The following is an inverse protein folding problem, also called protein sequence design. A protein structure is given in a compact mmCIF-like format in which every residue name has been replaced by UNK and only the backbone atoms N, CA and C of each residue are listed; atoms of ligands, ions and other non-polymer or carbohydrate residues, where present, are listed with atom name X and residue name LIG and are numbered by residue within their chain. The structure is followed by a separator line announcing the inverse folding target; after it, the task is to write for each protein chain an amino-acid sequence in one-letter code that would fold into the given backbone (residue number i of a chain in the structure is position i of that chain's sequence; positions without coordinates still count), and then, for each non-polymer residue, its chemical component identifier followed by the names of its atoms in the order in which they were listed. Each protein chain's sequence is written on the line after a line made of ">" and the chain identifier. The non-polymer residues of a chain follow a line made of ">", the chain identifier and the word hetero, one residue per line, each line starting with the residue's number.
data_IF_940861323667
#
_entry.id   IF_940861323667
#
_cell.length_a   1.000
_cell.length_b   1.000
_cell.length_c   1.000
_cell.angle_alpha   90.00
_cell.angle_beta   90.00
_cell.angle_gamma   90.00
#
_symmetry.space_group_name_H-M   'P 1'
#
loop_
_entity.id
_entity.type
_entity.pdbx_description
1 polymer ?
#
# COMPACT_ATOMS: atom_id res chain seq x y z
N UNK A 1 -14.95 5.36 -10.62
CA UNK A 1 -14.28 4.74 -10.20
C UNK A 1 -13.06 5.03 -9.14
N UNK A 2 -13.72 4.55 -7.81
CA UNK A 2 -13.11 5.63 -6.54
C UNK A 2 -11.53 4.52 -6.69
N UNK A 3 -10.72 5.94 -5.97
CA UNK A 3 -9.29 6.38 -6.42
C UNK A 3 -8.30 6.74 -7.62
N UNK A 4 -9.16 6.46 -8.45
CA UNK A 4 -7.91 7.37 -9.71
C UNK A 4 -8.09 8.48 -9.59
N UNK A 5 -8.80 9.20 -9.19
CA UNK A 5 -8.93 10.61 -9.18
C UNK A 5 -7.55 11.07 -8.15
N UNK A 6 -7.18 10.19 -6.73
CA UNK A 6 -6.04 10.84 -6.17
C UNK A 6 -4.80 10.28 -7.03
N UNK A 7 -4.83 9.99 -7.85
CA UNK A 7 -3.41 9.62 -8.96
C UNK A 7 -3.43 10.30 -9.65
N UNK A 8 -4.90 10.71 -10.47
CA UNK A 8 -4.66 11.90 -10.99
C UNK A 8 -4.35 13.38 -10.55
N UNK A 9 -5.15 13.20 -10.01
CA UNK A 9 -4.60 14.76 -8.98
C UNK A 9 -2.99 14.56 -8.28
N UNK A 10 -2.45 13.67 -7.71
CA UNK A 10 -1.17 13.81 -7.36
C UNK A 10 -0.50 13.43 -8.99
N UNK A 11 -0.40 13.39 -10.02
CA UNK A 11 0.25 13.89 -11.06
C UNK A 11 0.10 14.87 -11.90
N UNK A 12 -1.04 15.59 -11.48
CA UNK A 12 -1.56 16.88 -12.02
C UNK A 12 -0.62 18.06 -11.46
N UNK A 13 0.00 17.76 -10.32
CA UNK A 13 0.58 18.49 -9.34
C UNK A 13 1.99 18.86 -10.01
N UNK A 14 2.24 17.98 -10.99
CA UNK A 14 3.96 17.62 -11.30
C UNK A 14 4.13 17.67 -12.80
N UNK A 15 3.04 17.64 -13.51
CA UNK A 15 3.03 17.73 -15.19
C UNK A 15 1.68 18.04 -15.70
N UNK A 16 1.72 18.28 -17.48
CA UNK A 16 0.40 18.60 -18.14
C UNK A 16 -0.29 17.48 -17.88
N UNK A 17 -1.72 18.01 -17.69
CA UNK A 17 -2.89 17.47 -17.94
C UNK A 17 -2.71 15.78 -19.48
N UNK A 18 -1.90 16.38 -20.43
CA UNK A 18 -1.40 15.19 -21.18
C UNK A 18 -0.91 14.18 -20.84
N UNK A 19 0.77 14.36 -20.25
CA UNK A 19 1.33 13.81 -19.50
C UNK A 19 0.87 12.91 -18.46
N UNK A 20 -0.37 13.46 -17.64
CA UNK A 20 -0.70 12.90 -16.68
C UNK A 20 -1.77 11.74 -17.20
N UNK A 21 -2.19 11.78 -18.09
CA UNK A 21 -3.14 11.22 -18.88
C UNK A 21 -2.57 10.32 -19.40
N UNK A 22 -1.73 10.00 -20.14
CA UNK A 22 -0.61 9.12 -20.36
C UNK A 22 0.65 8.56 -19.86
N UNK A 23 0.89 8.91 -18.52
CA UNK A 23 1.53 8.25 -17.71
C UNK A 23 0.40 7.18 -17.00
N UNK A 24 -0.99 7.64 -16.78
CA UNK A 24 -2.33 6.60 -16.05
C UNK A 24 -1.98 5.81 -17.06
N UNK A 25 -2.42 5.94 -18.23
CA UNK A 25 -2.07 5.22 -19.30
C UNK A 25 -1.33 3.98 -19.69
N UNK A 26 -0.28 4.50 -19.46
CA UNK A 26 1.53 3.57 -19.12
C UNK A 26 1.08 3.02 -18.25
N UNK A 27 0.90 3.28 -17.19
CA UNK A 27 0.65 2.34 -15.82
C UNK A 27 -0.37 1.34 -15.55
N UNK A 28 -1.66 1.39 -16.51
CA UNK A 28 -2.47 1.08 -16.25
C UNK A 28 -2.72 -0.50 -17.41
N UNK A 29 -1.99 0.20 -18.82
CA UNK A 29 -1.36 -1.27 -19.67
C UNK A 29 -0.44 -1.63 -19.32
N UNK A 30 0.48 -1.27 -18.16
CA UNK A 30 1.50 -1.85 -17.71
C UNK A 30 2.91 -2.10 -19.13
N UNK A 31 3.29 -0.80 -19.15
CA UNK A 31 4.14 -0.26 -20.47
C UNK A 31 5.44 -0.29 -20.09
N UNK A 32 5.41 -0.58 -18.20
CA UNK A 32 7.10 -0.32 -17.81
C UNK A 32 7.31 -1.81 -16.84
N UNK A 33 5.89 -1.89 -15.91
CA UNK A 33 5.68 -2.39 -14.93
C UNK A 33 4.52 -3.57 -15.32
N UNK A 34 3.89 -4.88 -14.44
CA UNK A 34 2.76 -5.37 -14.69
C UNK A 34 1.57 -4.82 -14.63
N UNK A 35 0.71 -4.52 -15.63
CA UNK A 35 -0.59 -3.95 -16.07
C UNK A 35 -1.17 -3.71 -14.78
N UNK A 36 -1.50 -2.46 -14.58
CA UNK A 36 -2.33 -2.25 -13.29
C UNK A 36 -3.95 -2.32 -13.36
N UNK A 37 -4.47 -2.09 -14.90
CA UNK A 37 -5.95 -1.97 -14.81
C UNK A 37 -6.61 -3.10 -14.01
N UNK A 38 -6.60 -3.95 -13.58
CA UNK A 38 -7.27 -4.80 -12.70
C UNK A 38 -7.10 -4.37 -11.46
N UNK A 39 -6.63 -3.48 -10.82
CA UNK A 39 -6.96 -2.78 -9.83
C UNK A 39 -8.71 -1.86 -10.14
N UNK A 40 -9.37 -1.72 -10.99
CA UNK A 40 -9.85 -0.77 -11.47
C UNK A 40 -11.39 -1.44 -12.44
N UNK A 41 -10.77 -2.56 -12.38
CA UNK A 41 -12.16 -3.73 -13.40
C UNK A 41 -13.34 -3.79 -12.26
N UNK A 42 -14.14 -4.01 -12.85
CA UNK A 42 -15.62 -4.52 -11.97
C UNK A 42 -15.13 -5.86 -11.18
N UNK A 43 -15.34 -5.73 -10.08
CA UNK A 43 -15.22 -6.56 -9.08
C UNK A 43 -13.51 -6.80 -8.30
N UNK A 44 -12.62 -5.24 -8.64
CA UNK A 44 -11.28 -5.35 -8.26
C UNK A 44 -10.55 -6.41 -8.36
N UNK A 45 -10.19 -7.55 -9.26
CA UNK A 45 -9.58 -8.78 -9.31
C UNK A 45 -8.43 -8.81 -8.46
N UNK A 46 -7.51 -7.96 -9.17
CA UNK A 46 -6.31 -7.44 -8.94
C UNK A 46 -6.14 -7.05 -7.25
N UNK A 47 -6.78 -5.90 -6.75
CA UNK A 47 -7.01 -5.69 -5.16
C UNK A 47 -7.16 -6.95 -4.43
N UNK A 48 -8.05 -8.19 -5.10
CA UNK A 48 -8.38 -9.07 -4.13
C UNK A 48 -6.87 -9.88 -4.12
N UNK A 49 -6.44 -10.28 -4.85
CA UNK A 49 -5.32 -10.97 -5.62
C UNK A 49 -3.87 -10.55 -4.87
N UNK A 50 -4.03 -9.08 -4.59
CA UNK A 50 -2.61 -8.13 -3.83
C UNK A 50 -2.82 -8.16 -2.19
N UNK A 51 -4.38 -8.25 -1.88
CA UNK A 51 -4.99 -8.59 -0.41
C UNK A 51 -4.38 -9.55 0.02
N UNK A 52 -4.47 -10.83 -0.61
CA UNK A 52 -4.16 -12.07 -0.59
C UNK A 52 -2.91 -12.38 -0.57
N UNK A 53 -2.14 -12.04 -1.32
CA UNK A 53 -0.86 -11.93 -0.95
C UNK A 53 -0.32 -11.54 -0.21
N UNK A 54 -0.59 -9.71 0.13
CA UNK A 54 -0.69 -9.15 1.49
C UNK A 54 -0.63 -10.04 2.73
N UNK A 55 -1.56 -10.73 2.68
CA UNK A 55 -2.21 -11.70 4.19
C UNK A 55 -0.61 -12.71 4.61
N UNK A 56 -0.53 -13.36 3.22
CA UNK A 56 0.24 -14.53 3.14
C UNK A 56 1.78 -13.43 3.83
N UNK A 57 2.00 -12.56 2.96
CA UNK A 57 3.34 -11.77 3.31
C UNK A 57 3.66 -11.56 4.92
N UNK A 58 2.40 -11.20 5.20
CA UNK A 58 2.29 -10.55 6.75
C UNK A 58 2.07 -11.88 7.56
N UNK A 59 1.43 -13.13 7.24
CA UNK A 59 2.10 -14.81 7.74
C UNK A 59 3.26 -15.07 7.80
N UNK A 60 4.01 -14.90 6.81
CA UNK A 60 5.27 -14.74 6.55
C UNK A 60 6.86 -14.42 7.37
N UNK A 61 6.09 -12.54 7.20
CA UNK A 61 7.57 -12.19 8.23
C UNK A 61 7.19 -11.88 9.11
N UNK A 62 5.88 -11.73 9.61
CA UNK A 62 5.36 -11.19 11.40
C UNK A 62 4.44 -12.12 11.41
N UNK A 63 4.53 -13.97 11.66
CA UNK A 63 4.56 -14.89 12.12
C UNK A 63 3.14 -14.57 13.50
N UNK A 64 3.53 -13.76 14.35
CA UNK A 64 3.14 -13.21 15.72
C UNK A 64 1.60 -12.17 14.93
N UNK A 65 2.53 -11.64 14.64
CA UNK A 65 1.57 -10.29 14.08
C UNK A 65 0.27 -10.90 13.31
N UNK A 66 0.51 -12.15 12.32
CA UNK A 66 -0.41 -12.72 11.09
C UNK A 66 -1.35 -13.94 12.29
N UNK A 67 -1.01 -14.47 12.99
CA UNK A 67 -1.50 -15.28 14.09
C UNK A 67 -2.93 -14.45 14.53
N UNK A 68 -2.34 -13.55 15.56
CA UNK A 68 -3.75 -12.50 16.27
C UNK A 68 -4.39 -11.65 14.89
N UNK A 69 -3.72 -11.18 13.90
CA UNK A 69 -5.08 -10.90 12.48
C UNK A 69 -5.94 -12.21 12.60
N UNK A 70 -5.76 -13.14 12.38
CA UNK A 70 -6.64 -14.37 12.79
C UNK A 70 -7.81 -14.61 13.30
N UNK A 71 -6.75 -14.48 14.81
CA UNK A 71 -7.58 -14.50 15.91
C UNK A 71 -8.83 -13.43 16.25
N UNK A 72 -8.26 -12.12 15.89
CA UNK A 72 -9.08 -11.14 15.97
C UNK A 72 -9.69 -10.74 14.48
N UNK A 73 -9.88 -12.21 13.74
CA UNK A 73 -11.07 -11.80 12.25
C UNK A 73 -10.88 -10.86 11.42
N UNK A 74 -9.03 -9.99 11.49
CA UNK A 74 -8.99 -8.96 10.55
C UNK A 74 -8.58 -9.68 9.50
N UNK A 75 -9.36 -9.23 8.21
CA UNK A 75 -9.22 -9.21 6.86
C UNK A 75 -8.40 -8.00 6.47
N UNK A 76 -7.35 -8.33 5.67
CA UNK A 76 -6.87 -6.85 5.00
C UNK A 76 -7.72 -5.97 4.27
N UNK A 77 -8.65 -6.33 3.43
CA UNK A 77 -9.58 -5.77 2.65
C UNK A 77 -9.86 -4.47 3.83
N UNK A 78 -9.96 -5.00 4.81
CA UNK A 78 -10.81 -3.21 5.98
C UNK A 78 -10.11 -2.52 6.00
N UNK A 79 -8.13 -2.52 5.71
CA UNK A 79 -7.37 -1.67 6.01
C UNK A 79 -6.71 -1.29 4.44
N UNK A 80 -5.98 -2.07 3.94
CA UNK A 80 -5.11 -1.99 2.89
C UNK A 80 -5.56 -1.57 1.78
N UNK A 81 -6.98 -2.04 1.35
CA UNK A 81 -7.70 -1.78 -0.01
C UNK A 81 -7.44 -0.60 -0.79
N UNK A 82 -7.17 0.46 -0.03
CA UNK A 82 -6.80 1.68 -0.41
C UNK A 82 -5.74 1.99 -0.45
N UNK A 83 -4.19 1.20 0.03
CA UNK A 83 -2.72 1.56 -0.14
C UNK A 83 -2.65 0.63 -1.76
N UNK A 84 -3.22 -0.32 -1.78
CA UNK A 84 -3.41 -0.49 -3.62
C UNK A 84 -4.02 0.06 -4.44
N UNK A 85 -5.19 0.57 -4.34
CA UNK A 85 -5.59 1.45 -5.37
C UNK A 85 -5.36 2.93 -5.40
N UNK A 86 -4.67 3.11 -4.65
CA UNK A 86 -4.33 4.67 -4.59
C UNK A 86 -2.66 4.72 -4.55
N UNK A 87 -2.22 3.57 -4.47
CA UNK A 87 -0.46 3.93 -4.10
C UNK A 87 -0.45 4.59 -3.14
N UNK A 88 -0.78 4.46 -2.00
CA UNK A 88 -0.90 5.52 -0.61
C UNK A 88 -1.27 6.60 -0.87
N UNK A 89 -1.86 7.68 -2.06
CA UNK A 89 -1.79 8.54 -2.25
C UNK A 89 -2.99 9.45 -1.17
N UNK A 90 -3.80 8.58 -0.91
CA UNK A 90 -4.49 8.96 -0.19
C UNK A 90 -4.18 8.69 1.38
N UNK A 91 -3.30 7.96 1.82
CA UNK A 91 -3.44 7.17 3.20
C UNK A 91 -2.06 8.04 3.52
N UNK A 92 -1.12 8.71 3.10
CA UNK A 92 0.17 9.57 3.55
C UNK A 92 0.04 11.29 3.46
N UNK A 93 0.58 11.53 4.28
CA UNK A 93 0.89 13.02 4.03
C UNK A 93 1.97 13.52 3.20
N UNK A 94 1.69 14.47 2.51
CA UNK A 94 1.78 14.88 0.89
C UNK A 94 3.43 14.48 0.69
N UNK A 95 4.04 14.79 1.44
CA UNK A 95 5.90 14.21 1.29
C UNK A 95 5.95 13.33 1.23
N UNK A 96 5.60 12.21 1.96
CA UNK A 96 5.59 10.75 2.03
C UNK A 96 5.21 9.92 0.86
N UNK A 97 4.29 10.69 0.46
CA UNK A 97 2.98 10.09 -0.82
C UNK A 97 3.97 10.34 -1.49
N UNK A 98 5.01 11.31 -2.09
CA UNK A 98 5.79 11.51 -2.97
C UNK A 98 7.29 10.77 -3.07
N UNK A 99 7.46 9.98 -2.00
CA UNK A 99 8.31 9.75 -1.65
C UNK A 99 8.11 7.97 -2.20
N UNK A 100 7.02 7.21 -1.57
CA UNK A 100 6.70 6.00 -2.39
C UNK A 100 6.38 6.15 -3.62
N UNK A 101 5.71 7.25 -4.49
CA UNK A 101 5.80 7.43 -5.76
C UNK A 101 6.65 7.49 -6.80
N UNK A 102 7.92 7.88 -6.23
CA UNK A 102 9.43 7.93 -6.82
C UNK A 102 10.23 6.59 -6.95
N UNK A 103 9.45 6.08 -5.74
CA UNK A 103 9.97 4.27 -5.36
C UNK A 103 9.33 3.53 -6.65
N UNK A 104 7.55 3.65 -6.39
CA UNK A 104 7.16 2.85 -7.48
C UNK A 104 6.96 3.40 -8.40
N UNK A 105 7.12 4.35 -9.36
CA UNK A 105 7.70 4.47 -10.88
C UNK A 105 8.73 4.06 -11.29
N UNK A 106 9.75 3.91 -10.50
CA UNK A 106 11.18 2.97 -10.74
C UNK A 106 10.90 1.21 -10.40
N UNK A 107 10.39 0.82 -9.28
CA UNK A 107 10.28 -0.21 -8.97
C UNK A 107 8.74 -1.41 -9.03
N UNK A 108 8.02 -0.45 -9.62
CA UNK A 108 6.64 -1.07 -9.92
C UNK A 108 5.88 -1.50 -8.43
N UNK A 109 4.84 -1.97 -8.45
CA UNK A 109 3.92 -2.50 -7.57
C UNK A 109 4.39 -3.34 -6.07
N UNK A 110 5.91 -3.62 -6.27
CA UNK A 110 6.21 -4.25 -5.30
C UNK A 110 6.35 -3.42 -4.02
N UNK A 111 6.59 -2.00 -3.81
CA UNK A 111 6.70 -0.89 -3.19
C UNK A 111 5.72 -0.79 -2.25
N UNK A 112 4.33 -0.94 -2.85
CA UNK A 112 2.95 -0.91 -1.92
C UNK A 112 2.89 -2.05 -1.39
N UNK A 113 3.54 -3.19 -1.45
CA UNK A 113 3.47 -4.40 -0.55
C UNK A 113 4.76 -3.97 0.77
N UNK A 114 6.01 -3.57 0.55
CA UNK A 114 7.01 -3.38 1.18
C UNK A 114 6.72 -2.03 2.05
N UNK A 115 5.82 -1.30 1.51
CA UNK A 115 5.65 -0.01 2.63
C UNK A 115 4.59 -0.10 3.08
N UNK A 116 3.55 -1.53 2.80
CA UNK A 116 2.80 -1.71 3.71
C UNK A 116 2.91 -2.88 5.03
N UNK A 117 4.40 -3.76 4.24
CA UNK A 117 4.73 -4.18 5.37
C UNK A 117 5.20 -3.99 6.47
N UNK A 118 5.97 -3.00 6.31
CA UNK A 118 7.08 -1.59 6.77
C UNK A 118 6.23 -1.08 7.78
N UNK A 119 4.96 -0.51 7.60
CA UNK A 119 4.40 0.09 8.84
C UNK A 119 3.68 -1.04 9.65
N UNK A 120 3.55 -2.31 9.30
CA UNK A 120 2.92 -3.19 10.39
C UNK A 120 4.03 -3.53 10.80
N UNK A 121 4.76 -3.60 10.86
CA UNK A 121 6.33 -3.70 11.52
C UNK A 121 6.78 -3.14 12.15
N UNK A 122 6.43 -1.55 12.06
CA UNK A 122 6.77 -0.27 12.93
C UNK A 122 5.78 -0.28 13.85
N UNK A 123 5.14 -1.00 13.71
CA UNK A 123 3.56 -1.07 14.59
C UNK A 123 3.65 -2.41 15.45
N UNK A 124 4.04 -3.15 14.78
CA UNK A 124 3.90 -4.52 15.35
C UNK A 124 3.47 -4.87 16.79
N UNK A 125 4.38 -4.34 17.50
CA UNK A 125 4.35 -4.40 19.15
C UNK A 125 3.40 -4.19 19.92
N UNK A 126 2.56 -3.18 19.41
CA UNK A 126 1.09 -2.56 19.84
C UNK A 126 -0.11 -3.01 19.12
N UNK A 127 0.28 -3.22 17.83
CA UNK A 127 -1.13 -4.47 17.30
C UNK A 127 -1.40 -5.63 17.70
N UNK A 128 -0.21 -6.30 18.32
CA UNK A 128 -0.16 -7.72 18.16
C UNK A 128 -1.11 -7.83 19.85
N UNK A 129 -0.91 -6.48 20.90
CA UNK A 129 -2.34 -6.60 21.96
C UNK A 129 -3.66 -6.13 21.76
N UNK A 130 -3.63 -5.47 20.78
CA UNK A 130 -4.79 -4.93 20.86
C UNK A 130 -6.46 -5.75 20.38
N UNK A 131 -7.64 -5.55 21.00
CA UNK A 131 -8.24 -6.35 20.68
C UNK A 131 -9.05 -5.72 19.25
N UNK A 132 -9.77 -6.59 18.33
CA UNK A 132 -10.26 -6.33 17.32
C UNK A 132 -11.06 -4.65 16.90
N UNK A 133 -11.52 -3.89 17.63
CA UNK A 133 -12.20 -2.22 17.31
C UNK A 133 -10.61 -1.78 17.53
N UNK A 134 -9.96 -1.49 18.41
CA UNK A 134 -8.95 -0.46 18.42
C UNK A 134 -7.56 -1.55 17.48
N UNK A 135 -7.28 -2.27 17.01
CA UNK A 135 -6.37 -3.00 16.39
C UNK A 135 -6.89 -2.34 14.66
N UNK A 136 -8.21 -2.65 14.17
CA UNK A 136 -8.81 -1.40 13.41
C UNK A 136 -8.82 -0.49 13.17
N UNK A 137 -9.07 0.35 14.47
CA UNK A 137 -8.70 1.56 14.50
C UNK A 137 -7.23 2.19 13.81
N UNK A 138 -5.91 1.51 14.91
CA UNK A 138 -4.73 1.28 14.64
C UNK A 138 -4.18 1.22 13.55
N UNK A 139 -5.11 0.42 12.50
CA UNK A 139 -4.51 -0.08 11.24
C UNK A 139 -5.26 1.49 10.05
N UNK A 140 -5.79 2.24 10.72
CA UNK A 140 -6.43 3.05 9.62
C UNK A 140 -5.83 4.14 10.04
N UNK A 141 -5.62 4.51 11.14
CA UNK A 141 -4.51 5.97 11.54
C UNK A 141 -3.31 5.34 12.56
N UNK A 142 -2.14 5.81 11.10
CA UNK A 142 -1.09 4.90 12.04
C UNK A 142 -0.15 6.68 12.47
N UNK A 143 0.73 6.14 13.36
CA UNK A 143 1.31 7.31 14.16
C UNK A 143 2.30 8.07 13.12
N UNK A 144 2.03 9.44 13.00
CA UNK A 144 3.21 10.68 12.21
C UNK A 144 3.91 9.73 11.90
N UNK A 145 5.10 8.97 13.38
CA UNK A 145 6.36 8.78 12.94
C UNK A 145 6.27 7.36 11.94
N UNK A 146 5.10 6.45 11.76
CA UNK A 146 5.20 5.69 11.13
C UNK A 146 5.07 6.29 9.74
N UNK A 147 4.53 7.19 9.39
CA UNK A 147 5.02 8.23 8.53
C UNK A 147 5.98 8.67 7.45
N UNK A 148 7.40 8.71 8.40
CA UNK A 148 8.26 9.51 7.87
C UNK A 148 9.22 8.22 7.31
N UNK A 149 9.31 8.70 5.95
CA UNK A 149 10.23 8.54 4.55
C UNK A 149 11.52 7.97 5.66
N UNK A 150 12.38 8.65 5.90
CA UNK A 150 13.33 8.44 7.16
C UNK A 150 13.45 6.81 8.16
N UNK A 151 12.44 7.09 8.58
CA UNK A 151 12.53 5.93 9.46
C UNK A 151 11.33 4.53 9.00
N UNK A 152 10.19 4.90 8.21
CA UNK A 152 9.63 3.72 6.99
C UNK A 152 10.51 3.34 6.09
N UNK A 153 11.07 3.88 5.46
CA UNK A 153 11.74 3.01 3.95
C UNK A 153 12.77 2.04 4.49
N UNK A 154 13.75 2.60 5.62
CA UNK A 154 14.54 1.30 6.30
C UNK A 154 14.04 -0.23 6.50
N UNK A 155 12.59 0.34 7.17
CA UNK A 155 12.36 -1.33 7.36
C UNK A 155 11.03 -2.02 5.98
N UNK A 156 10.55 -0.74 5.31
CA UNK A 156 10.01 -1.20 4.14
C UNK A 156 10.91 -2.37 3.02
N UNK A 157 12.16 -1.78 2.77
CA UNK A 157 13.05 -2.30 1.84
C UNK A 157 13.97 -3.20 2.60
N UNK A 158 14.00 -3.34 3.79
CA UNK A 158 14.46 -4.73 4.39
C UNK A 158 13.46 -6.02 4.08
N UNK A 159 12.30 -5.76 3.48
CA UNK A 159 11.40 -7.49 2.76
C UNK A 159 12.24 -6.89 1.46
N UNK A 160 13.30 -7.84 1.08
CA UNK A 160 13.61 -8.17 0.01
C UNK A 160 12.47 -9.01 -0.73
N UNK A 161 12.04 -8.53 -2.15
CA UNK A 161 11.19 -9.24 -2.71
C UNK A 161 12.18 -10.62 -3.92
N UNK A 162 11.84 -11.82 -2.53
CA UNK A 162 12.39 -13.19 -3.61
C UNK A 162 10.77 -13.03 -5.01
N UNK A 163 11.96 -12.56 -6.46
CA UNK A 163 11.84 -12.37 -7.80
C UNK A 163 10.85 -14.14 -7.84
#
# INVERSE_FOLDING_TARGET
>A
MQGMGFIAGLLLLYMSEEDAFWLIVALLKGAVHAPMEGLYQAGLPLVQQYLFQFEKLVQEHMPKLGQHFIEEMINPSMYASQWFITVFSYSFPFPMTLRVWDVFLYEGIKVVFQVGLGLLRFCHDDLVKLPFEELLHSLRYFPDEATDPDTLFPLAFSFKGEQ
#
